data_IF_124084479618
#
_entry.id   IF_124084479618
#
_cell.length_a   1.000
_cell.length_b   1.000
_cell.length_c   1.000
_cell.angle_alpha   90.00
_cell.angle_beta   90.00
_cell.angle_gamma   90.00
#
_symmetry.space_group_name_H-M   'P 1'
#
loop_
_entity.id
_entity.type
_entity.pdbx_description
1 polymer ?
#
# COMPACT_ATOMS: atom_id res chain seq x y z
N UNK A 1 -32.54 -47.60 11.05
CA UNK A 1 -33.41 -46.23 10.53
C UNK A 1 -32.97 -44.90 11.54
N UNK A 2 -32.93 -43.86 11.24
CA UNK A 2 -32.09 -42.99 11.77
C UNK A 2 -33.25 -41.73 12.25
N UNK A 3 -33.52 -41.56 13.18
CA UNK A 3 -34.69 -40.13 13.56
C UNK A 3 -34.16 -38.97 14.65
N UNK A 4 -33.28 -37.93 13.93
CA UNK A 4 -32.73 -37.03 14.23
C UNK A 4 -33.41 -35.96 14.96
N UNK A 5 -33.40 -36.03 16.42
CA UNK A 5 -33.87 -34.92 17.21
C UNK A 5 -32.79 -33.88 17.48
N UNK A 6 -32.89 -32.74 16.80
CA UNK A 6 -32.76 -31.24 16.75
C UNK A 6 -32.68 -31.07 18.18
N UNK A 7 -31.35 -30.93 18.87
CA UNK A 7 -30.86 -30.11 20.21
C UNK A 7 -30.83 -28.82 19.77
N UNK A 8 -31.59 -28.18 19.88
CA UNK A 8 -31.32 -26.83 19.56
C UNK A 8 -31.35 -26.59 21.01
N UNK A 9 -30.04 -26.01 21.12
CA UNK A 9 -29.76 -25.45 22.59
C UNK A 9 -30.38 -24.48 22.85
N UNK A 10 -30.50 -23.84 24.55
CA UNK A 10 -31.48 -23.02 25.19
C UNK A 10 -31.27 -21.38 24.12
N UNK A 11 -32.25 -20.77 24.35
CA UNK A 11 -31.96 -19.30 23.55
C UNK A 11 -31.39 -18.54 24.70
N UNK A 12 -30.42 -17.96 24.31
CA UNK A 12 -29.81 -16.44 25.56
C UNK A 12 -31.26 -15.76 25.17
N UNK A 13 -32.00 -15.46 26.43
CA UNK A 13 -32.04 -14.40 26.30
C UNK A 13 -31.17 -13.03 27.58
N UNK A 14 -30.73 -11.67 26.63
CA UNK A 14 -30.33 -10.99 27.12
C UNK A 14 -31.10 -10.38 27.68
N UNK A 15 -30.99 -10.38 29.15
CA UNK A 15 -31.81 -9.56 29.84
C UNK A 15 -30.47 -8.48 30.29
N UNK A 16 -30.44 -7.21 29.90
CA UNK A 16 -29.68 -6.16 30.29
C UNK A 16 -29.42 -5.48 28.75
N UNK A 17 -30.42 -4.50 28.03
CA UNK A 17 -30.02 -3.61 27.08
C UNK A 17 -29.71 -2.37 28.14
N UNK A 18 -28.30 -1.91 28.32
CA UNK A 18 -27.60 -0.83 29.16
C UNK A 18 -27.89 -0.49 30.70
N UNK A 19 -26.91 -0.61 31.52
CA UNK A 19 -26.06 0.32 32.00
C UNK A 19 -24.58 0.37 31.76
N UNK A 20 -24.34 1.43 31.22
CA UNK A 20 -22.81 1.89 30.92
C UNK A 20 -22.42 1.20 29.37
N UNK A 21 -23.19 1.48 28.26
CA UNK A 21 -22.94 1.50 26.63
C UNK A 21 -21.69 2.84 26.92
N UNK A 22 -20.81 2.54 25.90
CA UNK A 22 -20.22 3.79 25.82
C UNK A 22 -20.90 4.84 24.86
N UNK A 23 -21.05 6.27 25.15
CA UNK A 23 -21.60 7.18 24.33
C UNK A 23 -21.29 6.67 22.68
N UNK A 24 -22.75 6.84 22.18
CA UNK A 24 -22.51 6.66 20.51
C UNK A 24 -22.22 8.25 20.08
N UNK A 25 -21.42 8.51 19.51
CA UNK A 25 -20.80 9.73 19.09
C UNK A 25 -21.82 10.44 18.27
N UNK A 26 -22.32 11.51 18.73
CA UNK A 26 -23.20 12.29 17.59
C UNK A 26 -22.75 12.83 16.34
N UNK A 27 -23.65 12.27 15.11
CA UNK A 27 -23.02 12.26 14.02
C UNK A 27 -22.36 14.04 13.59
N UNK A 28 -21.20 13.94 13.21
CA UNK A 28 -20.37 15.18 13.13
C UNK A 28 -21.43 15.69 11.41
N UNK A 29 -21.55 16.91 12.11
CA UNK A 29 -22.44 18.52 10.85
C UNK A 29 -21.52 18.69 10.35
N UNK A 30 -20.66 18.39 9.11
CA UNK A 30 -19.77 18.55 7.87
C UNK A 30 -20.66 19.88 7.83
N UNK A 31 -19.81 21.25 8.37
CA UNK A 31 -19.84 21.77 7.69
C UNK A 31 -19.94 22.60 5.88
N UNK A 32 -20.83 22.39 5.52
CA UNK A 32 -20.81 22.10 3.83
C UNK A 32 -20.22 23.16 3.24
N UNK A 33 -19.98 24.28 4.20
CA UNK A 33 -19.39 25.70 3.10
C UNK A 33 -17.74 25.61 3.35
N UNK A 34 -17.39 24.44 4.17
CA UNK A 34 -15.45 24.67 4.57
C UNK A 34 -15.16 23.09 3.82
N UNK A 35 -15.85 22.97 2.73
CA UNK A 35 -15.46 21.69 2.36
C UNK A 35 -14.71 21.79 1.17
N UNK A 36 -13.06 21.48 0.92
CA UNK A 36 -12.46 22.56 0.05
C UNK A 36 -12.20 21.04 -1.00
N UNK A 37 -13.04 20.04 -0.98
CA UNK A 37 -13.83 19.47 -2.48
C UNK A 37 -14.96 19.92 -3.12
N UNK A 38 -15.90 21.50 -2.53
CA UNK A 38 -16.86 21.18 -3.22
C UNK A 38 -16.07 22.97 -4.82
N UNK A 39 -17.28 21.93 -5.74
CA UNK A 39 -16.39 23.08 -6.96
C UNK A 39 -16.89 24.45 -6.57
N UNK A 40 -16.19 25.44 -6.64
CA UNK A 40 -16.48 27.11 -6.35
C UNK A 40 -16.69 27.29 -8.39
N UNK A 41 -17.76 28.20 -8.66
CA UNK A 41 -18.17 28.76 -9.52
C UNK A 41 -16.91 29.67 -9.74
N UNK A 42 -15.96 30.06 -10.54
CA UNK A 42 -14.95 31.40 -10.97
C UNK A 42 -15.75 32.44 -10.84
N UNK A 43 -16.01 33.41 -9.63
CA UNK A 43 -16.36 34.77 -9.71
C UNK A 43 -15.54 35.58 -10.42
N UNK A 44 -15.32 36.07 -11.50
CA UNK A 44 -14.80 37.27 -12.04
C UNK A 44 -14.90 38.42 -10.99
N UNK A 45 -13.52 38.80 -10.61
CA UNK A 45 -13.12 40.26 -10.35
C UNK A 45 -12.56 40.54 -9.45
N UNK A 46 -11.04 41.00 -9.67
CA UNK A 46 -10.02 42.30 -9.26
C UNK A 46 -9.92 41.91 -7.93
N UNK A 47 -8.08 42.35 -8.14
CA UNK A 47 -7.07 42.42 -6.95
C UNK A 47 -7.53 42.99 -5.88
N UNK A 48 -7.25 42.48 -4.46
CA UNK A 48 -6.25 43.42 -3.93
C UNK A 48 -5.16 42.04 -2.67
N UNK A 49 -4.24 42.32 -2.80
CA UNK A 49 -2.95 41.72 -2.01
C UNK A 49 -3.02 42.20 -0.33
N UNK A 50 -3.02 41.88 0.50
CA UNK A 50 -2.36 41.85 1.95
C UNK A 50 -1.78 40.91 2.79
N UNK A 51 -0.64 41.03 2.31
CA UNK A 51 0.36 40.45 3.44
C UNK A 51 0.53 40.81 4.65
N UNK A 52 1.15 40.05 6.01
CA UNK A 52 1.48 40.57 6.94
C UNK A 52 0.64 39.50 8.05
N UNK A 53 1.24 39.18 9.52
CA UNK A 53 2.58 39.28 9.86
C UNK A 53 2.53 37.97 10.88
N UNK A 54 3.75 37.34 11.25
CA UNK A 54 4.04 37.16 12.72
C UNK A 54 3.27 35.71 13.20
N UNK A 55 4.29 35.02 13.89
CA UNK A 55 5.51 35.19 14.36
C UNK A 55 5.99 33.33 15.05
N UNK A 56 6.73 32.95 14.84
CA UNK A 56 7.60 32.13 15.72
C UNK A 56 7.05 31.42 16.72
N UNK A 57 7.17 29.88 16.43
CA UNK A 57 8.22 28.81 17.63
C UNK A 57 8.42 27.56 17.08
N UNK A 58 9.73 27.07 16.97
CA UNK A 58 10.37 26.16 17.22
C UNK A 58 10.74 25.73 18.65
N UNK A 59 11.32 24.70 18.71
CA UNK A 59 10.92 23.14 18.61
C UNK A 59 10.65 21.96 19.74
N UNK A 60 10.29 21.01 19.62
CA UNK A 60 10.22 19.93 20.13
C UNK A 60 10.65 18.57 20.03
N UNK A 61 11.77 18.24 20.09
CA UNK A 61 12.09 16.69 20.58
C UNK A 61 11.13 15.65 20.86
N UNK A 62 11.55 14.40 19.85
CA UNK A 62 11.30 12.80 20.40
C UNK A 62 11.45 12.57 21.58
N UNK A 63 11.01 11.26 21.70
CA UNK A 63 11.81 10.14 21.44
C UNK A 63 10.91 8.68 21.44
N UNK A 64 10.97 7.86 20.73
CA UNK A 64 11.14 6.39 20.70
C UNK A 64 10.58 5.72 21.57
N UNK A 65 9.70 4.93 21.43
CA UNK A 65 9.15 4.02 22.25
C UNK A 65 9.64 2.22 21.42
N UNK A 66 10.88 1.86 21.86
CA UNK A 66 11.40 0.70 21.20
C UNK A 66 10.37 -0.29 21.81
N UNK A 67 9.37 -1.45 21.31
CA UNK A 67 9.09 -2.58 22.11
C UNK A 67 9.82 -3.65 21.71
N UNK A 68 10.47 -4.08 22.32
CA UNK A 68 10.81 -5.69 22.93
C UNK A 68 10.76 -6.43 22.22
N UNK A 69 11.33 -7.58 22.17
CA UNK A 69 10.66 -9.25 21.39
C UNK A 69 10.33 -9.62 22.86
N UNK A 70 9.30 -10.84 22.38
CA UNK A 70 9.50 -12.24 21.78
C UNK A 70 8.11 -12.89 22.04
N UNK A 71 7.87 -13.90 21.10
CA UNK A 71 6.51 -14.81 20.65
C UNK A 71 7.24 -15.74 19.59
N UNK A 72 8.23 -16.78 19.27
CA UNK A 72 7.98 -18.20 18.67
C UNK A 72 6.50 -18.37 17.76
N UNK A 73 7.26 -17.98 16.36
CA UNK A 73 6.87 -17.92 15.06
C UNK A 73 6.01 -20.03 14.90
N UNK A 74 4.73 -19.80 15.32
CA UNK A 74 4.72 -21.48 14.86
C UNK A 74 4.73 -21.52 13.34
N UNK A 75 4.67 -22.14 12.69
CA UNK A 75 4.95 -22.35 11.57
C UNK A 75 4.34 -23.20 11.14
N UNK A 76 2.40 -21.90 10.57
CA UNK A 76 1.38 -22.46 10.07
C UNK A 76 1.95 -22.66 8.77
N UNK A 77 2.16 -23.67 8.40
CA UNK A 77 2.24 -24.24 6.88
C UNK A 77 1.08 -24.37 6.29
N UNK A 78 0.63 -22.94 5.02
CA UNK A 78 0.55 -22.57 4.60
C UNK A 78 -0.14 -23.09 3.38
N UNK A 79 -1.59 -23.79 3.79
CA UNK A 79 -2.16 -24.79 2.55
C UNK A 79 -1.94 -23.87 1.21
N UNK A 80 -1.43 -23.72 0.20
CA UNK A 80 -1.47 -23.04 -0.48
C UNK A 80 -2.33 -23.62 -1.75
N UNK A 81 -3.81 -22.78 -2.07
CA UNK A 81 -4.83 -22.97 -2.88
C UNK A 81 -4.07 -23.13 -4.23
N UNK A 82 -4.14 -23.84 -4.79
CA UNK A 82 -3.60 -23.67 -6.55
C UNK A 82 -4.65 -22.61 -7.28
N UNK A 83 -4.35 -21.41 -7.11
CA UNK A 83 -4.85 -20.32 -7.73
C UNK A 83 -4.18 -20.06 -9.40
N UNK A 84 -4.94 -20.67 -10.14
CA UNK A 84 -4.73 -21.03 -11.72
C UNK A 84 -4.79 -18.81 -11.73
N UNK A 85 -3.08 -18.79 -12.49
CA UNK A 85 -3.21 -17.31 -13.03
C UNK A 85 -2.35 -16.82 -12.50
N UNK A 86 -1.25 -17.66 -11.65
CA UNK A 86 -0.03 -16.78 -10.15
C UNK A 86 1.27 -16.69 -11.26
N UNK A 87 0.90 -15.92 -12.97
CA UNK A 87 1.79 -16.37 -13.45
C UNK A 87 2.27 -14.68 -13.83
N UNK A 88 1.32 -14.25 -14.25
CA UNK A 88 1.55 -12.87 -14.41
C UNK A 88 1.46 -11.92 -12.69
N UNK A 89 1.65 -12.65 -12.15
CA UNK A 89 1.69 -11.89 -10.52
C UNK A 89 2.72 -10.69 -10.32
N UNK A 90 2.17 -9.31 -10.02
CA UNK A 90 3.28 -8.37 -10.09
C UNK A 90 4.44 -8.51 -8.77
N UNK A 91 4.96 -8.17 -8.79
CA UNK A 91 6.48 -8.56 -7.44
C UNK A 91 6.02 -7.23 -7.03
N UNK A 92 6.80 -6.74 -5.58
CA UNK A 92 7.34 -5.31 -5.14
C UNK A 92 8.52 -5.91 -4.47
N UNK A 93 9.57 -4.52 -5.38
CA UNK A 93 11.07 -4.31 -5.12
C UNK A 93 11.01 -3.72 -4.11
N UNK A 94 12.16 -3.62 -2.34
CA UNK A 94 12.15 -2.53 -1.95
C UNK A 94 13.48 -2.08 -2.33
N UNK A 95 13.82 -0.88 -3.47
CA UNK A 95 14.68 0.37 -3.84
C UNK A 95 15.32 1.43 -2.87
N UNK A 96 16.67 1.84 -2.38
CA UNK A 96 16.58 2.81 -2.07
C UNK A 96 16.30 4.11 -2.33
N UNK A 97 16.38 5.06 -1.83
CA UNK A 97 15.57 6.86 -2.23
C UNK A 97 15.70 6.96 -3.37
N UNK A 98 16.99 6.99 -3.14
CA UNK A 98 17.44 7.25 -4.26
C UNK A 98 18.02 6.87 -6.13
N UNK A 99 17.71 5.93 -5.30
CA UNK A 99 17.15 4.89 -7.07
C UNK A 99 15.74 5.09 -7.66
N UNK A 100 14.78 5.13 -6.94
CA UNK A 100 13.03 4.89 -6.47
C UNK A 100 13.07 6.32 -7.40
N UNK A 101 14.05 7.69 -7.06
CA UNK A 101 13.33 8.64 -7.44
C UNK A 101 14.10 9.02 -8.88
N UNK A 102 15.10 8.57 -8.97
CA UNK A 102 15.79 8.11 -10.54
C UNK A 102 15.11 7.61 -11.29
N UNK A 103 14.69 6.69 -11.21
CA UNK A 103 13.58 5.44 -11.79
C UNK A 103 12.42 6.47 -12.40
N UNK A 104 11.71 7.07 -11.53
CA UNK A 104 10.13 8.07 -11.23
C UNK A 104 10.84 9.06 -12.32
N UNK A 105 11.58 9.54 -12.03
CA UNK A 105 12.49 10.32 -12.87
C UNK A 105 12.37 10.30 -14.50
N UNK A 106 13.66 9.07 -14.55
CA UNK A 106 13.46 8.32 -15.98
C UNK A 106 11.71 8.48 -16.88
N UNK A 107 11.02 7.94 -16.21
CA UNK A 107 9.51 7.21 -16.43
C UNK A 107 9.56 8.65 -17.15
N UNK A 108 9.48 9.99 -16.85
CA UNK A 108 8.94 10.95 -16.90
C UNK A 108 9.29 11.24 -18.43
N UNK A 109 10.69 11.03 -18.86
CA UNK A 109 11.31 11.20 -19.93
C UNK A 109 10.99 10.36 -21.26
N UNK A 110 10.72 8.95 -20.74
CA UNK A 110 10.44 8.06 -21.72
C UNK A 110 8.97 7.83 -22.11
N UNK A 111 8.18 8.65 -21.62
CA UNK A 111 6.77 8.88 -21.31
C UNK A 111 6.37 7.25 -20.96
N UNK A 112 6.78 6.47 -20.59
CA UNK A 112 6.50 5.10 -19.51
C UNK A 112 6.17 5.67 -18.51
N UNK A 113 4.43 5.03 -18.25
CA UNK A 113 4.21 5.35 -16.82
C UNK A 113 4.06 4.36 -16.16
N UNK A 114 4.47 3.09 -16.54
CA UNK A 114 4.77 1.70 -15.89
C UNK A 114 6.15 1.28 -15.40
N UNK A 115 6.71 1.55 -14.26
CA UNK A 115 7.66 1.23 -14.04
C UNK A 115 9.09 0.17 -14.07
N UNK A 116 7.71 -0.92 -14.74
CA UNK A 116 7.99 -2.23 -14.61
C UNK A 116 8.90 -2.57 -16.40
N UNK A 117 7.97 -1.42 -17.71
CA UNK A 117 8.17 -1.58 -18.32
C UNK A 117 9.92 -1.13 -18.42
N UNK A 118 10.09 0.43 -17.97
CA UNK A 118 11.68 0.99 -17.65
C UNK A 118 12.80 0.07 -16.85
N UNK A 119 12.07 -1.09 -16.32
CA UNK A 119 13.03 -1.44 -15.67
C UNK A 119 13.50 -2.78 -16.34
N UNK A 120 12.33 -3.79 -17.35
CA UNK A 120 12.77 -4.26 -18.60
C UNK A 120 13.49 -4.07 -19.43
N UNK A 121 13.60 -2.53 -20.04
CA UNK A 121 14.56 -1.97 -20.64
C UNK A 121 15.65 -1.92 -20.28
N UNK A 122 15.80 -0.74 -18.82
CA UNK A 122 17.05 -1.54 -18.59
C UNK A 122 17.72 -2.20 -18.29
N UNK A 123 17.04 -3.61 -18.15
CA UNK A 123 17.74 -5.14 -18.18
C UNK A 123 18.00 -5.32 -19.89
N UNK A 124 17.60 -5.33 -20.44
CA UNK A 124 17.43 -5.44 -21.70
C UNK A 124 18.42 -5.10 -22.14
N UNK A 125 18.95 -3.59 -22.03
CA UNK A 125 20.20 -2.62 -22.48
C UNK A 125 21.14 -3.28 -21.69
N UNK A 126 20.94 -3.30 -20.16
CA UNK A 126 22.58 -3.59 -19.90
C UNK A 126 22.75 -5.53 -20.15
N UNK A 127 22.19 -6.39 -20.55
CA UNK A 127 22.10 -7.47 -21.23
C UNK A 127 22.65 -7.70 -22.01
N UNK A 128 22.09 -6.70 -23.54
CA UNK A 128 22.87 -6.43 -24.39
C UNK A 128 24.15 -5.93 -24.71
N UNK A 129 24.44 -5.01 -23.81
CA UNK A 129 25.80 -4.11 -23.82
C UNK A 129 27.07 -4.60 -22.94
N UNK A 130 26.63 -4.85 -21.90
CA UNK A 130 27.71 -5.33 -20.65
C UNK A 130 27.77 -6.83 -20.57
N UNK A 131 26.91 -7.50 -20.86
CA UNK A 131 27.26 -9.20 -20.88
C UNK A 131 28.25 -9.47 -21.85
N UNK A 132 28.74 -10.55 -21.20
CA UNK A 132 29.78 -11.00 -22.82
C UNK A 132 29.06 -12.58 -22.95
N UNK A 133 29.10 -13.15 -23.94
CA UNK A 133 27.95 -14.69 -24.79
C UNK A 133 27.69 -15.32 -23.30
N UNK A 134 28.92 -15.55 -23.06
CA UNK A 134 28.95 -17.17 -22.34
C UNK A 134 27.85 -16.19 -21.08
N UNK A 135 28.10 -15.16 -20.45
CA UNK A 135 27.17 -14.63 -19.37
C UNK A 135 25.67 -14.54 -19.62
N UNK A 136 25.40 -14.09 -20.91
CA UNK A 136 24.12 -13.74 -21.70
C UNK A 136 23.01 -15.21 -21.59
N UNK A 137 23.78 -15.76 -22.09
CA UNK A 137 23.21 -17.39 -21.77
C UNK A 137 23.25 -17.97 -20.72
N UNK A 138 24.31 -18.04 -19.32
CA UNK A 138 23.99 -18.24 -17.97
C UNK A 138 22.51 -17.13 -17.40
N UNK A 139 22.70 -16.20 -18.02
CA UNK A 139 21.76 -15.50 -17.70
C UNK A 139 20.15 -15.87 -17.96
N UNK A 140 19.96 -15.98 -19.56
CA UNK A 140 18.58 -16.47 -19.99
C UNK A 140 18.37 -17.84 -19.27
N UNK A 141 19.17 -19.17 -19.16
CA UNK A 141 19.13 -20.13 -18.91
C UNK A 141 18.72 -20.19 -17.10
N UNK A 142 18.89 -19.01 -16.48
CA UNK A 142 18.97 -19.34 -14.93
C UNK A 142 17.70 -18.29 -14.93
N UNK A 143 16.98 -17.39 -15.74
CA UNK A 143 15.97 -16.88 -15.75
C UNK A 143 14.72 -17.37 -16.10
N UNK A 144 14.93 -18.33 -17.11
CA UNK A 144 13.77 -19.15 -17.99
C UNK A 144 13.56 -20.34 -16.58
N UNK A 145 14.68 -21.16 -15.68
CA UNK A 145 14.55 -21.81 -14.77
C UNK A 145 14.04 -21.20 -13.88
N UNK A 146 13.89 -20.07 -13.37
CA UNK A 146 13.15 -19.17 -12.35
C UNK A 146 11.73 -18.96 -12.54
N UNK A 147 11.69 -18.73 -13.88
CA UNK A 147 10.05 -18.62 -14.38
C UNK A 147 9.16 -19.59 -14.57
N UNK A 148 9.90 -20.54 -14.49
CA UNK A 148 9.01 -21.91 -15.21
C UNK A 148 8.97 -22.43 -13.63
N UNK A 149 9.12 -22.29 -12.28
CA UNK A 149 8.93 -22.76 -10.79
C UNK A 149 8.11 -21.96 -10.23
#
# INVERSE_FOLDING_TARGET
>A
MSNSENIKGPLIKTKNKKQNGIPRPEPIQFNQTKDPFKYQEPSSKEQEVKLKTADIAVPGKQPKEIKNMDATSIEKKVVKRAVVGKNNAVKSIKVPAELHIKINVLGKFMDETKTYAILDELIKNYVADKLTERQKKQFEYMSEFLIKT
#
